data_IF_842014921810
#
_entry.id   IF_842014921810
#
_cell.length_a   1.000
_cell.length_b   1.000
_cell.length_c   1.000
_cell.angle_alpha   90.00
_cell.angle_beta   90.00
_cell.angle_gamma   90.00
#
_symmetry.space_group_name_H-M   'P 1'
#
loop_
_entity.id
_entity.type
_entity.pdbx_description
1 polymer ?
#
# COMPACT_ATOMS: atom_id res chain seq x y z
N UNK A 1 9.85 14.44 20.43
CA UNK A 1 8.67 13.01 21.04
C UNK A 1 7.75 13.14 21.07
N UNK A 2 6.91 13.91 22.36
CA UNK A 2 5.24 14.22 22.10
C UNK A 2 4.61 14.36 20.71
N UNK A 3 5.43 15.01 19.53
CA UNK A 3 5.40 15.50 18.67
C UNK A 3 5.00 14.27 17.28
N UNK A 4 5.95 13.53 17.37
CA UNK A 4 6.46 12.62 16.72
C UNK A 4 5.66 11.20 16.61
N UNK A 5 4.93 11.07 18.22
CA UNK A 5 4.04 10.34 18.83
C UNK A 5 2.81 10.37 18.28
N UNK A 6 1.99 11.99 18.46
CA UNK A 6 1.12 12.45 17.39
C UNK A 6 0.90 12.17 16.46
N UNK A 7 1.89 12.23 14.97
CA UNK A 7 1.88 11.87 13.82
C UNK A 7 2.07 10.42 13.75
N UNK A 8 2.42 9.61 14.66
CA UNK A 8 2.51 8.36 14.57
C UNK A 8 0.92 7.67 14.99
N UNK A 9 0.46 8.23 16.01
CA UNK A 9 -0.96 7.86 16.19
C UNK A 9 -1.92 8.42 14.88
N UNK A 10 -2.15 9.32 14.91
CA UNK A 10 -2.72 9.78 13.59
C UNK A 10 -2.78 8.74 12.54
N UNK A 11 -1.80 8.81 11.62
CA UNK A 11 -0.91 7.68 10.94
C UNK A 11 -2.19 6.45 11.08
N UNK A 12 -1.77 5.90 12.58
CA UNK A 12 -2.50 4.92 12.95
C UNK A 12 -3.98 4.61 12.46
N UNK A 13 -4.54 5.67 12.95
CA UNK A 13 -5.88 6.07 13.46
C UNK A 13 -6.64 6.78 11.77
N UNK A 14 -5.27 7.26 10.59
CA UNK A 14 -6.04 6.78 9.21
C UNK A 14 -6.31 6.00 8.31
N UNK A 15 -4.90 5.36 8.72
CA UNK A 15 -4.83 4.17 7.82
C UNK A 15 -5.39 2.76 8.58
N UNK A 16 -5.24 2.38 10.04
CA UNK A 16 -5.72 1.29 10.09
C UNK A 16 -7.32 1.63 11.42
N UNK A 17 -8.17 0.33 11.58
CA UNK A 17 -9.41 0.46 12.71
C UNK A 17 -8.94 0.07 14.23
N UNK A 18 -7.68 0.14 14.42
CA UNK A 18 -7.03 0.42 16.09
C UNK A 18 -7.32 1.30 16.84
N UNK A 19 -7.43 1.14 17.75
CA UNK A 19 -7.56 2.45 18.62
C UNK A 19 -6.66 3.07 18.94
N UNK A 20 -6.76 4.79 19.05
CA UNK A 20 -5.80 5.29 19.17
C UNK A 20 -5.98 6.13 20.64
N UNK A 21 -4.99 6.60 21.74
CA UNK A 21 -5.56 7.84 23.09
C UNK A 21 -6.00 8.72 21.79
N UNK A 22 -7.09 9.15 23.53
CA UNK A 22 -7.81 10.63 23.18
C UNK A 22 -7.51 11.52 22.80
N UNK A 23 -6.34 11.65 23.37
CA UNK A 23 -5.48 12.74 23.71
C UNK A 23 -5.08 13.47 22.23
N UNK A 24 -5.09 12.58 21.27
CA UNK A 24 -4.44 13.18 19.68
C UNK A 24 -5.34 14.02 18.90
N UNK A 25 -6.48 14.05 18.78
CA UNK A 25 -7.31 14.72 18.18
C UNK A 25 -7.32 14.98 16.83
N UNK A 26 -8.36 15.26 15.76
CA UNK A 26 -7.87 15.28 14.40
C UNK A 26 -7.36 16.87 14.37
N UNK A 27 -6.27 16.76 13.28
CA UNK A 27 -5.92 17.88 12.57
C UNK A 27 -5.09 17.79 11.37
N UNK A 28 -5.92 18.46 10.44
CA UNK A 28 -5.59 18.50 8.84
C UNK A 28 -3.69 18.88 8.94
N UNK A 29 -2.99 19.47 9.64
CA UNK A 29 -1.89 19.60 9.45
C UNK A 29 -1.21 18.71 9.27
N UNK A 30 -1.31 17.83 10.79
CA UNK A 30 -0.87 16.32 11.04
C UNK A 30 -0.72 15.56 10.20
N UNK A 31 -1.73 15.60 9.69
CA UNK A 31 -2.43 14.73 8.46
C UNK A 31 -1.02 14.70 7.35
N UNK A 32 -0.61 15.57 6.87
CA UNK A 32 0.88 15.86 6.18
C UNK A 32 1.82 15.44 6.57
N UNK A 33 2.20 15.36 7.71
CA UNK A 33 3.37 15.08 8.82
C UNK A 33 2.99 13.78 8.89
N UNK A 34 1.91 13.03 9.63
CA UNK A 34 1.56 11.87 9.65
C UNK A 34 2.00 10.93 8.49
N UNK A 35 2.32 10.94 7.17
CA UNK A 35 2.77 10.27 6.09
C UNK A 35 3.90 9.47 6.26
N UNK A 36 4.26 10.34 6.74
CA UNK A 36 6.39 9.51 6.92
C UNK A 36 6.15 8.28 7.41
N UNK A 37 4.82 8.46 8.47
CA UNK A 37 4.82 6.86 9.12
C UNK A 37 4.00 6.01 8.42
N UNK A 38 3.39 5.88 7.39
CA UNK A 38 2.60 5.20 6.53
C UNK A 38 3.76 3.91 6.03
N UNK A 39 4.96 3.80 5.92
CA UNK A 39 5.35 2.36 5.43
C UNK A 39 5.96 1.68 7.31
N UNK A 40 5.55 2.64 8.46
CA UNK A 40 5.75 2.09 9.73
C UNK A 40 4.60 1.74 10.15
N UNK A 41 3.43 1.95 9.64
CA UNK A 41 2.09 1.24 9.12
C UNK A 41 1.77 -0.04 8.62
N UNK A 42 2.62 -0.17 8.04
CA UNK A 42 2.97 -1.40 7.29
C UNK A 42 3.91 -2.48 7.92
N UNK A 43 4.68 -2.07 8.58
CA UNK A 43 4.90 -3.37 9.56
C UNK A 43 3.91 -4.07 11.02
N UNK A 44 3.12 -3.14 11.16
CA UNK A 44 2.48 -3.45 12.08
C UNK A 44 0.95 -4.15 10.81
N UNK A 45 0.61 -3.90 9.73
CA UNK A 45 -0.17 -4.58 8.83
C UNK A 45 0.63 -5.75 8.69
N UNK A 46 1.54 -5.83 7.91
CA UNK A 46 2.25 -6.83 7.46
C UNK A 46 2.43 -7.96 8.55
N UNK A 47 2.79 -7.45 9.72
CA UNK A 47 3.35 -8.42 11.18
C UNK A 47 1.82 -9.33 11.44
N UNK A 48 1.08 -8.47 11.67
CA UNK A 48 -0.27 -9.10 12.02
C UNK A 48 -0.62 -9.95 10.59
N UNK A 49 -0.69 -9.71 9.64
CA UNK A 49 -1.04 -10.86 8.54
C UNK A 49 -0.05 -11.89 8.29
N UNK A 50 1.14 -12.20 8.88
CA UNK A 50 2.18 -12.87 8.47
C UNK A 50 1.83 -13.78 9.61
N UNK A 51 1.42 -13.00 10.76
CA UNK A 51 0.51 -14.02 11.92
C UNK A 51 -0.38 -14.94 11.92
N UNK A 52 -0.89 -14.44 10.75
CA UNK A 52 -2.82 -15.40 10.89
C UNK A 52 -2.33 -15.72 9.49
N UNK A 53 -1.13 -15.87 8.53
CA UNK A 53 -0.85 -16.41 7.76
C UNK A 53 -0.51 -18.09 8.42
N UNK A 54 1.04 -17.55 9.10
CA UNK A 54 1.74 -19.11 9.84
C UNK A 54 0.69 -19.68 10.52
N UNK A 55 -0.27 -18.64 11.89
CA UNK A 55 -1.36 -19.84 12.32
C UNK A 55 -2.17 -20.23 11.48
N UNK A 56 -2.55 -20.02 10.42
CA UNK A 56 -4.10 -20.75 9.24
C UNK A 56 -3.27 -21.81 9.05
N UNK A 57 -1.95 -21.79 8.45
CA UNK A 57 -1.05 -22.73 7.48
C UNK A 57 -0.56 -23.78 8.66
N UNK A 58 -0.19 -23.39 9.85
CA UNK A 58 0.18 -24.37 10.91
C UNK A 58 -1.49 -25.07 10.99
N UNK A 59 -2.09 -24.42 11.71
CA UNK A 59 -3.50 -24.79 12.00
C UNK A 59 -4.35 -25.79 10.78
N UNK A 60 -4.33 -25.47 9.87
CA UNK A 60 -5.13 -26.02 8.62
C UNK A 60 -4.03 -26.34 7.67
N UNK A 61 -3.98 -25.50 6.98
CA UNK A 61 -3.19 -25.59 5.18
C UNK A 61 -2.67 -24.47 4.86
N UNK A 62 -2.38 -24.26 4.30
CA UNK A 62 -1.09 -22.67 3.28
C UNK A 62 -2.21 -22.13 2.73
N UNK A 63 -3.38 -23.21 1.94
CA UNK A 63 -4.67 -21.67 1.18
C UNK A 63 -5.25 -20.80 2.44
N UNK A 64 -5.37 -21.49 3.66
CA UNK A 64 -6.09 -21.13 4.30
C UNK A 64 -5.81 -20.08 5.17
N UNK A 65 -4.24 -20.33 5.53
CA UNK A 65 -3.57 -19.23 6.34
C UNK A 65 -3.10 -17.95 5.14
N UNK A 66 -3.64 -18.16 3.56
CA UNK A 66 -2.94 -17.19 3.16
C UNK A 66 -4.46 -16.01 3.05
N UNK A 67 -5.78 -16.80 2.90
CA UNK A 67 -7.11 -16.30 2.52
C UNK A 67 -7.23 -15.44 4.64
N UNK A 68 -6.30 -16.08 5.59
CA UNK A 68 -6.76 -15.40 7.00
C UNK A 68 -6.08 -14.36 7.18
N UNK A 69 -4.61 -14.66 6.59
CA UNK A 69 -3.73 -13.42 5.97
C UNK A 69 -4.34 -11.83 5.60
N UNK A 70 -4.83 -11.89 4.13
CA UNK A 70 -5.75 -11.43 3.55
C UNK A 70 -7.01 -10.99 4.14
N UNK A 71 -7.78 -11.57 4.81
CA UNK A 71 -8.28 -11.07 5.81
C UNK A 71 -8.47 -10.09 7.11
N UNK A 72 -7.14 -10.75 7.72
CA UNK A 72 -6.87 -9.54 8.55
C UNK A 72 -6.21 -8.31 8.16
N UNK A 73 -5.75 -8.58 7.32
CA UNK A 73 -5.31 -7.05 6.29
C UNK A 73 -6.34 -6.10 6.04
N UNK A 74 -7.36 -6.46 5.46
CA UNK A 74 -9.06 -5.94 5.29
C UNK A 74 -9.17 -5.55 6.71
N UNK A 75 -9.68 -6.21 7.48
CA UNK A 75 -10.28 -5.87 8.55
C UNK A 75 -9.65 -4.94 9.66
N UNK A 76 -7.82 -5.09 9.30
CA UNK A 76 -7.36 -4.23 10.15
C UNK A 76 -6.98 -2.51 9.73
N UNK A 77 -7.11 -2.82 8.09
CA UNK A 77 -7.15 -1.58 7.33
C UNK A 77 -8.32 -1.04 7.06
N UNK A 78 -9.38 -1.45 7.24
CA UNK A 78 -10.98 -1.24 6.66
C UNK A 78 -10.81 -1.28 5.14
N UNK A 79 -10.31 -2.21 4.47
CA UNK A 79 -10.73 -2.45 3.21
C UNK A 79 -9.90 -0.62 2.39
N UNK A 80 -9.38 0.45 3.12
CA UNK A 80 -9.12 1.21 2.72
C UNK A 80 -7.99 1.55 1.13
N UNK A 81 -7.37 0.50 0.93
CA UNK A 81 -6.34 0.68 -0.08
C UNK A 81 -7.25 0.00 -0.82
N UNK A 82 -7.97 -1.18 -0.92
CA UNK A 82 -8.91 -1.93 -1.75
C UNK A 82 -9.96 -1.10 -2.22
N UNK A 83 -10.50 -0.09 -1.17
CA UNK A 83 -11.44 0.55 -1.74
C UNK A 83 -10.92 1.66 -2.75
N UNK A 84 -9.88 1.68 -2.35
CA UNK A 84 -9.41 3.45 -3.55
C UNK A 84 -8.79 2.17 -4.77
N UNK A 85 -8.31 0.90 -5.19
CA UNK A 85 -8.09 0.65 -6.05
C UNK A 85 -9.22 -0.03 -6.54
N UNK A 86 -10.61 -0.64 -5.98
CA UNK A 86 -12.15 -0.56 -6.36
C UNK A 86 -12.25 0.68 -6.98
N UNK A 87 -12.46 2.10 -6.74
CA UNK A 87 -13.20 2.79 -6.91
C UNK A 87 -12.00 3.47 -8.40
N UNK A 88 -10.95 3.39 -8.43
CA UNK A 88 -10.08 3.55 -9.61
C UNK A 88 -10.37 2.56 -10.58
N UNK A 89 -10.50 1.58 -10.52
CA UNK A 89 -10.78 0.82 -11.46
C UNK A 89 -12.15 0.93 -12.49
N UNK A 90 -13.22 1.67 -11.51
CA UNK A 90 -14.28 1.88 -11.68
C UNK A 90 -14.58 3.30 -12.46
N UNK A 91 -13.54 4.45 -11.94
CA UNK A 91 -13.47 5.81 -12.10
C UNK A 91 -13.05 5.56 -13.91
N UNK A 92 -11.58 4.78 -13.74
CA UNK A 92 -10.97 5.09 -15.27
C UNK A 92 -11.18 3.82 -15.96
N UNK A 93 -12.46 2.93 -15.97
CA UNK A 93 -12.67 1.91 -16.68
C UNK A 93 -14.27 2.50 -17.24
N UNK A 94 -15.19 2.95 -16.07
CA UNK A 94 -16.55 3.25 -16.60
C UNK A 94 -16.40 5.31 -17.50
N UNK A 95 -15.23 5.75 -16.99
CA UNK A 95 -15.33 7.31 -17.60
C UNK A 95 -14.15 7.68 -18.86
N UNK A 96 -14.86 8.20 -19.92
CA UNK A 96 -13.68 9.23 -21.17
C UNK A 96 -13.61 10.12 -21.07
N UNK A 97 -13.93 10.96 -19.82
CA UNK A 97 -13.61 11.95 -19.67
C UNK A 97 -13.01 13.00 -18.35
N UNK A 98 -12.17 13.55 -17.79
CA UNK A 98 -11.65 13.91 -16.41
C UNK A 98 -13.17 13.57 -15.65
N UNK A 99 -13.65 14.73 -16.28
CA UNK A 99 -14.68 15.27 -14.77
C UNK A 99 -15.48 13.79 -15.19
N UNK A 100 -16.22 13.12 -15.98
CA UNK A 100 -16.71 11.49 -15.85
C UNK A 100 -16.20 10.48 -14.78
N UNK A 101 -14.55 10.51 -15.11
CA UNK A 101 -13.83 9.80 -14.13
C UNK A 101 -13.91 10.04 -12.69
N UNK A 102 -13.71 11.45 -12.20
CA UNK A 102 -13.68 11.24 -11.03
C UNK A 102 -15.21 11.68 -10.16
N UNK A 103 -15.77 11.87 -11.27
CA UNK A 103 -17.49 11.22 -11.07
C UNK A 103 -18.06 10.13 -10.36
N UNK A 104 -17.26 9.03 -11.29
CA UNK A 104 -17.76 7.93 -10.93
C UNK A 104 -17.35 7.72 -9.57
N UNK A 105 -15.22 7.80 -9.62
CA UNK A 105 -14.50 7.79 -8.12
C UNK A 105 -15.21 8.13 -6.77
N UNK A 106 -16.37 9.11 -7.14
CA UNK A 106 -16.78 9.89 -5.84
C UNK A 106 -18.54 9.33 -5.62
N UNK A 107 -18.87 8.35 -6.71
CA UNK A 107 -20.25 6.99 -6.41
C UNK A 107 -19.79 6.41 -5.60
N UNK A 108 -20.47 6.00 -4.39
CA UNK A 108 -20.36 5.28 -3.37
C UNK A 108 -20.63 3.60 -4.03
N UNK A 109 -21.40 3.60 -5.38
CA UNK A 109 -21.84 2.34 -6.22
C UNK A 109 -20.43 1.79 -6.40
N UNK A 110 -20.78 0.48 -6.08
CA UNK A 110 -19.32 -0.06 -6.63
C UNK A 110 -19.86 -0.52 -8.40
N UNK A 111 -19.03 -0.38 -9.30
CA UNK A 111 -19.63 -0.48 -10.58
C UNK A 111 -19.06 -2.00 -11.29
N UNK A 112 -18.88 -2.68 -12.16
CA UNK A 112 -18.57 -3.91 -12.72
C UNK A 112 -16.85 -3.77 -12.43
N UNK A 113 -16.24 -2.94 -12.86
CA UNK A 113 -14.93 -2.46 -12.70
C UNK A 113 -14.28 -3.25 -11.48
N UNK A 114 -15.03 -2.29 -10.44
CA UNK A 114 -14.17 -2.17 -9.50
C UNK A 114 -14.34 -3.83 -8.92
N UNK A 115 -15.21 -4.67 -9.15
CA UNK A 115 -15.72 -6.21 -8.51
C UNK A 115 -14.66 -7.12 -9.73
N UNK A 116 -14.93 -7.08 -10.98
CA UNK A 116 -13.46 -7.42 -11.81
C UNK A 116 -12.04 -7.46 -10.92
N UNK A 117 -12.41 -6.56 -11.15
CA UNK A 117 -10.86 -5.59 -10.33
C UNK A 117 -10.28 -6.18 -9.05
N UNK A 118 -11.07 -6.05 -8.40
CA UNK A 118 -10.85 -6.56 -6.57
C UNK A 118 -11.05 -8.48 -6.86
N UNK A 119 -11.41 -8.80 -7.75
CA UNK A 119 -11.21 -10.53 -7.85
C UNK A 119 -10.12 -11.14 -8.94
N UNK A 120 -9.60 -9.89 -9.39
CA UNK A 120 -8.22 -10.41 -10.29
C UNK A 120 -7.52 -9.92 -8.84
N UNK A 121 -7.02 -8.48 -8.69
CA UNK A 121 -6.00 -8.28 -7.61
C UNK A 121 -6.21 -9.64 -6.43
N UNK A 122 -7.23 -9.49 -5.76
CA UNK A 122 -7.13 -10.42 -4.62
C UNK A 122 -6.81 -12.13 -4.77
N UNK A 123 -7.40 -12.58 -6.07
CA UNK A 123 -7.24 -13.71 -6.69
C UNK A 123 -5.44 -13.96 -7.35
N UNK A 124 -4.89 -12.72 -7.72
CA UNK A 124 -3.33 -12.45 -7.79
C UNK A 124 -2.46 -12.44 -7.00
N UNK A 125 -3.33 -11.86 -5.60
CA UNK A 125 -2.60 -11.76 -4.37
C UNK A 125 -1.65 -13.37 -3.61
N UNK A 126 -3.23 -13.99 -4.19
CA UNK A 126 -3.15 -15.62 -3.32
C UNK A 126 -2.68 -16.34 -4.00
N UNK A 127 -2.69 -16.08 -5.47
CA UNK A 127 -1.66 -17.03 -6.29
C UNK A 127 0.32 -17.02 -5.99
N UNK A 128 0.22 -15.58 -5.91
CA UNK A 128 1.52 -15.27 -5.91
C UNK A 128 1.84 -15.69 -4.43
N UNK A 129 1.53 -15.71 -3.20
CA UNK A 129 1.12 -16.12 -2.00
C UNK A 129 1.25 -17.72 -1.94
N UNK A 130 0.77 -17.91 -2.82
CA UNK A 130 0.61 -19.78 -2.79
C UNK A 130 1.96 -20.31 -3.61
N UNK A 131 3.04 -19.62 -4.53
CA UNK A 131 3.72 -19.65 -5.23
C UNK A 131 5.04 -19.04 -4.36
N UNK A 132 4.97 -18.42 -2.99
CA UNK A 132 6.16 -18.00 -2.69
C UNK A 132 6.29 -18.67 -1.25
N UNK A 133 4.73 -18.68 -0.72
CA UNK A 133 5.08 -19.26 0.73
C UNK A 133 5.98 -20.55 1.00
N UNK A 134 5.87 -21.73 0.14
CA UNK A 134 6.26 -22.88 0.52
C UNK A 134 7.33 -22.83 0.32
N UNK A 135 8.02 -21.96 0.04
CA UNK A 135 9.86 -22.19 -0.17
C UNK A 135 10.29 -21.55 1.09
N UNK A 136 9.69 -20.89 2.04
CA UNK A 136 10.09 -20.10 3.39
C UNK A 136 9.32 -20.37 4.44
N UNK A 137 8.23 -21.22 4.24
CA UNK A 137 7.38 -21.74 5.30
C UNK A 137 8.16 -22.26 6.87
N UNK A 138 9.32 -22.63 6.44
CA UNK A 138 9.65 -23.55 7.64
C UNK A 138 10.60 -22.45 8.50
N UNK A 139 10.29 -21.46 8.16
CA UNK A 139 11.27 -20.00 8.26
C UNK A 139 10.30 -18.76 8.95
N UNK A 140 9.42 -19.05 10.06
CA UNK A 140 8.63 -17.97 10.43
C UNK A 140 8.96 -16.26 10.34
N UNK A 141 10.09 -16.38 10.52
CA UNK A 141 10.81 -15.00 10.03
C UNK A 141 10.78 -14.27 8.98
N UNK A 142 10.74 -15.67 8.19
CA UNK A 142 11.33 -15.06 6.55
C UNK A 142 10.04 -14.80 6.06
N UNK A 143 8.84 -15.24 5.97
CA UNK A 143 7.50 -15.48 6.05
C UNK A 143 7.11 -13.58 6.69
N UNK A 144 7.13 -13.61 8.00
CA UNK A 144 6.71 -12.23 8.53
C UNK A 144 7.48 -11.28 7.74
N UNK A 145 9.07 -11.13 7.28
CA UNK A 145 9.71 -10.51 6.89
C UNK A 145 9.30 -9.79 4.88
N UNK A 146 8.68 -11.42 4.79
CA UNK A 146 8.17 -11.46 3.14
C UNK A 146 7.13 -9.97 3.14
N UNK A 147 6.29 -10.64 4.32
CA UNK A 147 4.98 -9.88 4.17
C UNK A 147 4.99 -8.04 5.08
N UNK A 148 5.97 -8.23 5.62
CA UNK A 148 6.31 -6.68 5.97
C UNK A 148 7.11 -5.83 5.10
N UNK A 149 8.16 -6.74 4.13
CA UNK A 149 8.63 -5.88 3.32
C UNK A 149 7.31 -5.42 2.38
N UNK A 150 6.62 -6.68 1.81
CA UNK A 150 5.57 -5.84 0.97
C UNK A 150 5.04 -4.89 1.16
N UNK A 151 3.98 -4.75 2.51
CA UNK A 151 3.54 -4.07 2.83
C UNK A 151 3.99 -2.71 2.91
N UNK A 152 5.32 -2.60 3.76
CA UNK A 152 5.84 -1.13 3.88
C UNK A 152 6.42 -0.60 2.25
N UNK A 153 7.46 -1.27 1.49
CA UNK A 153 7.32 -0.78 0.31
C UNK A 153 6.38 -0.34 -0.68
N UNK A 154 5.34 -0.62 -0.70
CA UNK A 154 4.03 -0.63 -1.29
C UNK A 154 3.15 0.66 -0.84
N UNK A 155 3.41 0.98 0.53
CA UNK A 155 3.16 2.60 1.14
C UNK A 155 4.04 3.18 0.98
N UNK A 156 5.11 3.30 0.86
CA UNK A 156 6.36 3.51 0.43
C UNK A 156 5.97 4.49 -0.76
N UNK A 157 5.87 3.69 -2.11
CA UNK A 157 5.63 4.14 -3.10
C UNK A 157 4.16 5.13 -3.41
N UNK A 158 3.49 4.41 -2.40
CA UNK A 158 2.51 5.94 -2.40
C UNK A 158 2.50 6.96 -1.47
N UNK A 159 3.29 6.96 -0.74
CA UNK A 159 4.05 8.31 -0.17
C UNK A 159 4.72 9.42 -1.40
N UNK A 160 6.03 8.08 -2.03
CA UNK A 160 6.44 8.69 -3.31
C UNK A 160 5.49 9.31 -4.24
N UNK A 161 4.10 8.99 -4.72
CA UNK A 161 3.34 9.74 -5.47
C UNK A 161 2.80 11.03 -4.71
N UNK A 162 2.79 11.16 -3.06
CA UNK A 162 2.43 12.29 -2.89
C UNK A 162 3.39 13.57 -3.38
N UNK A 163 4.52 13.09 -3.03
CA UNK A 163 5.68 14.27 -3.45
C UNK A 163 6.55 14.73 -4.31
N UNK A 164 5.85 13.41 -5.98
CA UNK A 164 6.91 13.66 -6.82
C UNK A 164 5.46 14.36 -8.22
N UNK A 165 4.36 13.97 -7.42
CA UNK A 165 2.65 14.49 -8.78
C UNK A 165 2.07 15.47 -8.03
N UNK A 166 1.39 16.12 -8.82
CA UNK A 166 0.08 16.82 -8.52
C UNK A 166 -0.97 16.22 -8.20
N UNK A 167 -1.89 16.95 -7.17
CA UNK A 167 -3.13 16.22 -6.34
C UNK A 167 -4.07 17.25 -7.55
N UNK A 168 -5.38 16.02 -7.45
CA UNK A 168 -6.28 16.38 -8.37
C UNK A 168 -8.06 16.60 -7.21
N UNK A 169 -8.33 17.84 -7.49
CA UNK A 169 -9.64 17.87 -6.71
C UNK A 169 -11.05 17.65 -7.72
N UNK A 170 -11.66 17.93 -7.77
CA UNK A 170 -13.07 17.60 -8.39
C UNK A 170 -13.63 19.18 -8.28
N UNK A 171 -13.41 20.45 -6.84
CA UNK A 171 -13.90 21.20 -7.45
C UNK A 171 -12.97 22.22 -7.79
N UNK A 172 -13.09 23.09 -8.78
CA UNK A 172 -12.21 24.32 -9.12
C UNK A 172 -12.41 25.25 -8.08
N UNK A 173 -12.55 25.14 -7.10
CA UNK A 173 -13.29 25.82 -6.49
C UNK A 173 -12.23 26.35 -5.47
N UNK A 174 -10.70 26.32 -5.41
CA UNK A 174 -9.95 27.05 -4.55
C UNK A 174 -8.74 27.88 -5.39
N UNK A 175 -9.06 29.02 -5.33
CA UNK A 175 -7.80 29.99 -5.39
C UNK A 175 -6.60 30.11 -4.10
N UNK A 176 -6.73 29.24 -3.72
CA UNK A 176 -5.65 28.65 -2.44
C UNK A 176 -4.64 27.83 -3.26
N UNK A 177 -3.44 28.09 -3.20
CA UNK A 177 -2.46 27.95 -3.74
C UNK A 177 -2.38 26.14 -3.61
N UNK A 178 -1.58 25.13 -3.75
CA UNK A 178 -1.27 24.01 -2.98
C UNK A 178 -0.54 24.37 -1.87
N UNK A 179 -1.20 24.21 -0.99
CA UNK A 179 -0.29 24.06 0.10
C UNK A 179 -0.87 22.69 1.06
N UNK A 180 -0.50 21.47 0.08
CA UNK A 180 0.08 20.77 0.26
C UNK A 180 1.65 21.16 0.21
N UNK A 181 2.19 21.97 1.70
CA UNK A 181 3.91 22.38 1.62
C UNK A 181 3.96 20.54 1.24
N UNK A 182 5.04 21.04 0.42
CA UNK A 182 5.58 19.72 -0.83
C UNK A 182 6.60 19.39 0.64
N UNK A 183 5.92 17.76 1.29
CA UNK A 183 6.52 17.25 2.23
C UNK A 183 8.00 17.58 2.69
N UNK A 184 8.43 17.96 3.74
CA UNK A 184 9.95 17.86 4.39
C UNK A 184 10.81 16.62 3.81
N UNK A 185 11.92 17.07 2.92
CA UNK A 185 12.40 16.22 2.42
C UNK A 185 12.84 14.89 3.42
N UNK A 186 12.80 15.17 4.65
CA UNK A 186 12.95 14.60 5.86
C UNK A 186 12.09 13.36 6.09
N UNK A 187 10.42 13.82 5.82
CA UNK A 187 9.53 12.92 5.49
C UNK A 187 9.90 11.64 4.60
N UNK A 188 10.11 12.17 3.65
CA UNK A 188 9.94 11.05 1.95
C UNK A 188 12.09 10.52 3.42
N UNK A 189 12.46 10.55 3.24
CA UNK A 189 14.06 10.24 4.09
C UNK A 189 13.20 9.15 5.37
N UNK A 190 12.70 9.33 6.38
CA UNK A 190 11.76 8.60 7.30
C UNK A 190 11.16 7.44 6.89
N UNK A 191 10.18 8.04 6.11
CA UNK A 191 9.55 7.28 5.11
C UNK A 191 9.91 6.01 4.32
N UNK A 192 11.54 6.33 3.69
CA UNK A 192 12.31 4.89 3.13
C UNK A 192 13.19 4.69 3.65
N UNK A 193 13.57 4.95 4.96
CA UNK A 193 14.08 4.04 6.58
C UNK A 193 12.88 2.77 7.15
N UNK A 194 11.97 3.67 7.40
CA UNK A 194 10.37 2.39 7.44
C UNK A 194 10.40 1.31 6.66
N UNK A 195 10.84 2.06 5.45
CA UNK A 195 10.21 0.69 4.21
C UNK A 195 11.82 0.21 3.76
N UNK A 196 12.60 0.45 3.78
CA UNK A 196 13.68 -0.10 3.42
C UNK A 196 14.57 -1.07 4.28
N UNK A 197 14.23 -1.03 5.89
CA UNK A 197 15.56 -2.31 6.72
C UNK A 197 14.38 -3.24 6.66
N UNK A 198 13.29 -3.94 6.80
CA UNK A 198 12.74 -5.19 6.47
C UNK A 198 13.20 -5.62 5.38
N UNK A 199 12.92 -5.09 3.97
CA UNK A 199 14.03 -5.29 3.04
C UNK A 199 15.74 -5.86 2.98
N UNK A 200 16.22 -5.10 4.16
CA UNK A 200 17.91 -5.66 4.04
C UNK A 200 17.59 -6.44 4.23
N UNK A 201 16.71 -6.58 5.87
CA UNK A 201 16.76 -7.77 7.17
C UNK A 201 16.53 -8.98 6.18
N UNK A 202 15.12 -8.72 5.06
CA UNK A 202 14.95 -10.40 4.17
C UNK A 202 16.14 -10.67 3.66
N UNK A 203 16.52 -9.41 2.83
CA UNK A 203 17.54 -9.67 1.81
C UNK A 203 18.90 -10.26 2.54
N UNK A 204 19.23 -9.97 3.34
CA UNK A 204 20.28 -10.91 4.09
C UNK A 204 20.17 -11.86 4.85
N UNK A 205 19.22 -12.42 5.40
CA UNK A 205 18.73 -13.51 6.07
C UNK A 205 18.48 -14.66 4.61
N UNK A 206 18.18 -14.08 3.39
CA UNK A 206 18.60 -14.99 2.33
C UNK A 206 19.14 -15.30 1.71
N UNK A 207 20.15 -14.48 2.17
CA UNK A 207 21.90 -14.47 1.13
C UNK A 207 21.37 -13.54 -0.10
N UNK A 208 20.69 -13.22 -0.50
CA UNK A 208 20.08 -12.95 -1.91
C UNK A 208 19.95 -10.98 -1.84
N UNK A 209 21.33 -10.29 -2.19
CA UNK A 209 21.17 -9.14 -2.57
C UNK A 209 20.40 -8.74 -4.12
N UNK A 210 20.48 -9.76 -4.95
CA UNK A 210 19.59 -9.17 -5.84
C UNK A 210 17.89 -8.60 -5.46
N UNK A 211 17.58 -9.13 -4.53
CA UNK A 211 16.25 -9.00 -4.17
C UNK A 211 16.11 -7.28 -4.36
N UNK A 212 16.97 -6.53 -3.39
CA UNK A 212 17.25 -4.92 -3.38
C UNK A 212 16.71 -4.57 -4.73
N UNK A 213 16.66 -5.13 -6.15
CA UNK A 213 16.16 -4.54 -7.40
C UNK A 213 14.58 -4.35 -7.15
N UNK A 214 14.29 -4.93 -6.03
CA UNK A 214 12.71 -4.96 -6.08
C UNK A 214 12.00 -3.31 -6.05
N UNK A 215 12.79 -2.61 -5.45
CA UNK A 215 12.74 -1.33 -5.38
C UNK A 215 12.73 -0.34 -6.56
N UNK A 216 13.90 -0.30 -7.49
CA UNK A 216 13.57 0.49 -8.75
C UNK A 216 12.53 -0.35 -9.93
N UNK A 217 12.13 -1.29 -9.24
CA UNK A 217 11.24 -2.28 -10.11
C UNK A 217 9.73 -1.63 -9.54
N UNK A 218 9.73 -1.57 -8.60
CA UNK A 218 8.36 -0.55 -7.70
C UNK A 218 7.78 0.45 -8.18
N UNK A 219 9.55 0.91 -8.24
CA UNK A 219 9.32 2.68 -8.72
C UNK A 219 9.10 3.23 -10.14
N UNK A 220 9.44 1.79 -10.57
CA UNK A 220 8.92 2.05 -12.26
C UNK A 220 7.47 1.58 -12.55
N UNK A 221 6.47 0.94 -11.91
CA UNK A 221 5.45 0.64 -11.54
C UNK A 221 4.80 1.87 -11.47
N UNK A 222 4.62 2.76 -10.06
CA UNK A 222 4.39 3.82 -9.67
C UNK A 222 5.02 4.67 -10.76
N UNK A 223 6.01 4.83 -11.26
CA UNK A 223 5.99 5.81 -12.57
C UNK A 223 4.88 5.42 -13.89
N UNK A 224 4.64 3.84 -14.17
CA UNK A 224 3.30 3.91 -15.21
C UNK A 224 2.07 4.57 -14.61
N UNK A 225 1.90 3.79 -13.47
CA UNK A 225 0.68 4.28 -12.84
C UNK A 225 0.53 5.65 -12.89
N UNK A 226 1.44 6.45 -12.09
CA UNK A 226 1.74 7.94 -12.47
C UNK A 226 1.08 8.79 -13.46
N UNK A 227 1.69 8.18 -14.59
CA UNK A 227 1.41 8.37 -15.92
C UNK A 227 -0.01 8.95 -16.59
N UNK A 228 -0.20 7.10 -16.00
CA UNK A 228 -1.87 7.44 -16.07
C UNK A 228 -2.73 7.89 -15.87
N UNK A 229 -2.59 7.98 -14.71
CA UNK A 229 -3.76 9.13 -13.59
C UNK A 229 -3.54 10.77 -14.64
N UNK A 230 -1.99 10.78 -14.84
CA UNK A 230 -1.67 12.10 -15.42
C UNK A 230 -2.77 12.23 -16.62
N UNK A 231 -2.67 11.31 -17.69
CA UNK A 231 -2.56 11.45 -18.75
C UNK A 231 -4.65 11.87 -18.54
N UNK A 232 -4.86 11.16 -17.97
CA UNK A 232 -6.67 11.06 -17.82
C UNK A 232 -7.11 11.85 -16.74
N UNK A 233 -6.14 12.10 -16.04
CA UNK A 233 -7.41 13.28 -14.76
C UNK A 233 -6.32 14.04 -14.58
N UNK A 234 -5.21 14.42 -15.23
CA UNK A 234 -4.17 15.56 -14.91
C UNK A 234 -3.31 15.54 -13.55
N UNK A 235 -3.44 14.37 -12.72
CA UNK A 235 -2.73 13.82 -11.60
C UNK A 235 -3.12 13.06 -10.78
N UNK A 236 -3.21 12.59 -9.93
CA UNK A 236 -3.54 11.82 -8.63
C UNK A 236 -4.57 12.14 -7.80
N UNK A 237 -5.66 11.14 -7.07
CA UNK A 237 -6.46 11.39 -6.13
C UNK A 237 -6.26 10.41 -4.95
N UNK A 238 -6.92 10.40 -3.96
CA UNK A 238 -6.66 9.31 -3.00
C UNK A 238 -7.04 7.98 -3.05
N UNK A 239 -7.89 7.69 -4.25
CA UNK A 239 -8.33 6.43 -4.67
C UNK A 239 -7.31 5.76 -5.13
N UNK A 240 -6.30 6.73 -6.48
CA UNK A 240 -5.27 6.63 -6.78
C UNK A 240 -4.03 6.04 -6.10
N UNK A 241 -3.61 6.55 -4.97
CA UNK A 241 -2.82 6.45 -3.96
C UNK A 241 -3.36 4.72 -3.46
N UNK A 242 -4.62 4.43 -3.47
CA UNK A 242 -5.09 3.22 -2.36
C UNK A 242 -4.58 2.16 -3.43
N UNK A 243 -5.05 2.48 -5.17
CA UNK A 243 -4.90 1.49 -6.23
C UNK A 243 -2.94 1.58 -6.16
N UNK A 244 -2.56 2.20 -6.19
CA UNK A 244 -0.57 2.65 -6.05
C UNK A 244 -0.34 1.04 -5.22
N UNK A 245 -0.74 1.51 -4.03
CA UNK A 245 -0.43 0.39 -3.05
C UNK A 245 -0.41 -0.93 -3.12
N UNK A 246 -1.49 -1.80 -3.53
CA UNK A 246 -2.34 -2.56 -4.03
C UNK A 246 -1.28 -3.00 -5.17
N UNK A 247 -1.31 -2.48 -6.55
CA UNK A 247 -0.54 -2.56 -7.38
C UNK A 247 1.08 -2.67 -6.88
N UNK A 248 1.82 -1.93 -6.33
CA UNK A 248 2.68 -2.65 -5.99
C UNK A 248 3.04 -3.21 -4.60
N UNK A 249 2.11 -3.38 -4.05
CA UNK A 249 2.14 -5.08 -2.90
C UNK A 249 2.45 -6.23 -4.06
N UNK A 250 1.28 -6.29 -4.71
CA UNK A 250 1.25 -7.38 -5.89
C UNK A 250 2.70 -7.58 -6.93
N UNK A 251 3.17 -5.90 -7.03
CA UNK A 251 4.45 -6.18 -8.06
C UNK A 251 5.40 -6.52 -6.52
N UNK A 252 5.15 -6.49 -5.87
CA UNK A 252 6.55 -7.15 -4.85
C UNK A 252 6.24 -8.85 -4.74
N UNK A 253 5.32 -8.84 -4.50
CA UNK A 253 5.38 -10.63 -4.49
C UNK A 253 5.50 -11.28 -5.82
N UNK A 254 5.32 -10.61 -6.93
CA UNK A 254 5.72 -11.04 -8.22
C UNK A 254 7.00 -10.95 -8.02
N UNK A 255 7.40 -10.30 -8.39
CA UNK A 255 9.20 -9.94 -8.05
C UNK A 255 9.71 -11.12 -7.58
N UNK A 256 9.32 -11.04 -6.02
CA UNK A 256 9.86 -12.35 -5.07
C UNK A 256 9.61 -13.28 -5.87
N UNK A 257 8.39 -13.63 -6.28
CA UNK A 257 8.35 -14.95 -6.63
C UNK A 257 9.14 -15.59 -7.73
N UNK A 258 9.52 -14.42 -9.04
CA UNK A 258 10.01 -14.75 -10.23
C UNK A 258 11.14 -15.32 -9.89
N UNK A 259 11.68 -13.89 -9.21
CA UNK A 259 13.21 -14.02 -8.42
C UNK A 259 13.79 -15.77 -7.67
N UNK A 260 12.77 -16.04 -7.22
CA UNK A 260 12.90 -17.21 -6.40
C UNK A 260 12.96 -18.42 -7.31
N UNK A 261 12.77 -18.14 -9.00
CA UNK A 261 13.07 -19.38 -10.01
C UNK A 261 14.45 -19.14 -10.56
N UNK A 262 15.20 -18.04 -10.37
CA UNK A 262 16.33 -18.25 -10.46
C UNK A 262 17.52 -18.06 -9.45
N UNK A 263 17.04 -18.65 -8.17
CA UNK A 263 17.80 -18.94 -7.02
C UNK A 263 17.83 -19.91 -6.54
#
# INVERSE_FOLDING_TARGET
MKQELRFFFTALQFYTRLPIPAWIGYSPEDMNKSTRYLPLIGWIVGFISGVFLLLGSFLIDLSTGIILSMISSILLTGAFHEDGFADACDGFGGGWTKEKILEIMKDSRVGTYAVVGLILLLGLKFSLLQALIPFIQNQPVLVLLTLISAHTLSRFMAVTMIFTHAYVRFTNDSKSKPVAEIGSKNTLLIAALFAIVPLLALSFLLNQPVLLLVVPFLYLIKIMLARYFTKWIGGYTGDCLGATQQVCEIGFYMFTAVLWKFI
#
